data_IF_400943844619
#
_entry.id   IF_400943844619
#
_cell.length_a   1.000
_cell.length_b   1.000
_cell.length_c   1.000
_cell.angle_alpha   90.00
_cell.angle_beta   90.00
_cell.angle_gamma   90.00
#
_symmetry.space_group_name_H-M   'P 1'
#
loop_
_entity.id
_entity.type
_entity.pdbx_description
1 polymer ?
#
# COMPACT_ATOMS: atom_id res chain seq x y z
N UNK A 1 -13.96 -18.73 -1.53
CA UNK A 1 -12.72 -17.84 -2.01
C UNK A 1 -12.79 -16.33 -1.31
N UNK A 2 -13.53 -15.55 -1.50
CA UNK A 2 -13.40 -13.80 -1.07
C UNK A 2 -13.48 -14.45 0.25
N UNK A 3 -14.00 -14.94 1.15
CA UNK A 3 -13.42 -15.07 2.26
C UNK A 3 -12.33 -15.68 3.16
N UNK A 4 -11.95 -16.77 2.58
CA UNK A 4 -10.07 -17.12 2.25
C UNK A 4 -9.45 -15.66 2.46
N UNK A 5 -9.58 -14.89 1.40
CA UNK A 5 -9.04 -14.40 0.89
C UNK A 5 -8.68 -12.93 1.76
N UNK A 6 -10.02 -12.62 2.12
CA UNK A 6 -10.34 -11.49 3.50
C UNK A 6 -9.46 -11.76 4.59
N UNK A 7 -9.88 -12.98 4.92
CA UNK A 7 -9.31 -13.91 6.18
C UNK A 7 -7.91 -13.35 6.30
N UNK A 8 -6.91 -13.88 5.35
CA UNK A 8 -5.32 -13.88 5.16
C UNK A 8 -5.25 -12.80 4.94
N UNK A 9 -6.01 -11.45 4.46
CA UNK A 9 -5.39 -10.17 4.50
C UNK A 9 -5.50 -9.46 6.04
N UNK A 10 -6.36 -9.67 6.70
CA UNK A 10 -6.63 -9.65 8.06
C UNK A 10 -5.35 -10.21 9.08
N UNK A 11 -5.41 -11.34 8.84
CA UNK A 11 -4.41 -11.89 9.76
C UNK A 11 -3.08 -11.37 8.83
N UNK A 12 -2.77 -11.41 7.91
CA UNK A 12 -1.43 -10.44 7.59
C UNK A 12 -1.19 -9.32 8.08
N UNK A 13 -2.37 -8.24 8.44
CA UNK A 13 -2.60 -6.74 8.89
C UNK A 13 -2.12 -6.97 10.41
N UNK A 14 -2.58 -8.24 11.14
CA UNK A 14 -2.06 -8.43 12.24
C UNK A 14 -0.57 -8.69 12.57
N UNK A 15 0.01 -9.77 12.02
CA UNK A 15 1.41 -9.93 12.13
C UNK A 15 2.11 -9.19 11.80
N UNK A 16 2.07 -8.23 10.64
CA UNK A 16 2.86 -7.10 10.10
C UNK A 16 3.80 -6.56 11.04
N UNK A 17 3.11 -6.03 11.90
CA UNK A 17 3.59 -5.39 12.72
C UNK A 17 4.94 -5.88 13.45
N UNK A 18 4.85 -7.05 13.69
CA UNK A 18 5.52 -7.79 14.73
C UNK A 18 6.86 -8.69 14.06
N UNK A 19 6.18 -8.84 12.80
CA UNK A 19 7.05 -9.44 12.10
C UNK A 19 7.58 -9.05 10.78
N UNK A 20 7.14 -8.64 9.54
CA UNK A 20 7.63 -8.56 8.05
C UNK A 20 7.80 -6.87 8.18
N UNK A 21 6.58 -5.86 8.78
CA UNK A 21 6.63 -4.48 9.31
C UNK A 21 7.78 -4.29 9.99
N UNK A 22 8.26 -4.71 10.92
CA UNK A 22 8.61 -4.25 12.74
C UNK A 22 10.80 -4.03 12.13
N UNK A 23 11.23 -4.99 10.78
CA UNK A 23 12.68 -5.11 11.42
C UNK A 23 13.26 -5.01 9.44
N UNK A 24 12.09 -4.49 8.54
CA UNK A 24 12.72 -4.49 7.19
C UNK A 24 12.93 -3.08 6.59
N UNK A 25 13.00 -2.52 5.91
CA UNK A 25 13.72 -1.27 4.82
C UNK A 25 12.03 0.07 5.00
N UNK A 26 10.75 -1.13 5.19
CA UNK A 26 9.85 -0.47 4.67
C UNK A 26 8.65 -0.46 6.14
N UNK A 27 8.32 0.50 6.28
CA UNK A 27 7.20 0.40 7.42
C UNK A 27 5.69 0.02 6.99
N UNK A 28 5.80 0.17 6.00
CA UNK A 28 4.25 -0.26 5.48
C UNK A 28 4.07 -1.24 4.45
N UNK A 29 3.56 -2.82 4.18
CA UNK A 29 3.41 -3.61 2.99
C UNK A 29 1.66 -3.49 2.89
N UNK A 30 1.63 -3.26 1.94
CA UNK A 30 -0.03 -3.51 1.55
C UNK A 30 -0.19 -5.07 0.48
N UNK A 31 -1.17 -6.11 0.76
CA UNK A 31 -1.52 -6.82 0.24
C UNK A 31 -2.37 -6.78 -1.20
N UNK A 32 -2.07 -6.15 -2.11
CA UNK A 32 -2.67 -6.74 -3.63
C UNK A 32 -3.84 -7.45 -4.09
N UNK A 33 -2.97 -8.39 -4.57
CA UNK A 33 -3.48 -10.06 -4.93
C UNK A 33 -3.39 -10.74 -4.23
N UNK A 34 -4.25 -12.12 -4.30
CA UNK A 34 -3.84 -13.66 -4.59
C UNK A 34 -4.85 -14.12 -5.39
N UNK A 35 -3.80 -14.54 -5.88
CA UNK A 35 -4.65 -15.42 -6.91
C UNK A 35 -3.82 -16.97 -7.22
N UNK A 36 -4.54 -17.95 -7.58
CA UNK A 36 -4.68 -19.33 -7.66
C UNK A 36 -4.49 -20.16 -9.24
N UNK A 37 -3.79 -20.89 -9.48
CA UNK A 37 -3.97 -21.38 -10.76
C UNK A 37 -4.32 -22.71 -10.98
N UNK A 38 -5.10 -22.91 -11.30
CA UNK A 38 -6.13 -23.93 -10.95
C UNK A 38 -6.09 -25.25 -12.37
N UNK A 39 -6.10 -26.12 -12.27
CA UNK A 39 -6.30 -27.25 -13.21
C UNK A 39 -7.70 -27.53 -13.72
N UNK A 40 -8.84 -27.29 -14.92
CA UNK A 40 -9.63 -27.66 -15.23
C UNK A 40 -10.14 -28.57 -14.68
N UNK A 41 -9.12 -29.67 -15.21
CA UNK A 41 -9.61 -31.22 -15.00
C UNK A 41 -9.75 -31.91 -13.96
N UNK A 42 -8.74 -31.49 -12.88
CA UNK A 42 -8.52 -32.47 -11.76
C UNK A 42 -8.82 -31.51 -10.41
N UNK A 43 -8.95 -29.98 -10.91
CA UNK A 43 -9.22 -29.11 -9.56
C UNK A 43 -7.89 -29.09 -9.07
N UNK A 44 -6.59 -29.27 -9.15
CA UNK A 44 -5.47 -29.22 -8.56
C UNK A 44 -4.98 -28.13 -8.78
N UNK A 45 -4.64 -27.43 -7.30
CA UNK A 45 -3.79 -26.19 -7.41
C UNK A 45 -2.13 -26.52 -7.86
N UNK A 46 -1.97 -25.61 -9.29
CA UNK A 46 -0.40 -25.50 -9.62
C UNK A 46 0.14 -24.42 -9.38
N UNK A 47 -0.20 -23.99 -8.84
CA UNK A 47 0.61 -22.59 -8.53
C UNK A 47 -0.46 -21.33 -7.59
N UNK A 48 -0.13 -20.44 -6.19
CA UNK A 48 -1.09 -19.61 -5.64
C UNK A 48 0.75 -18.03 -5.85
N UNK A 49 -0.36 -17.23 -6.22
CA UNK A 49 0.64 -16.28 -5.66
C UNK A 49 0.21 -14.75 -5.28
N UNK A 50 0.48 -14.49 -4.24
CA UNK A 50 0.13 -13.37 -3.33
C UNK A 50 1.11 -12.34 -3.77
N UNK A 51 0.55 -11.37 -4.01
CA UNK A 51 1.33 -10.12 -4.46
C UNK A 51 1.31 -8.85 -3.52
N UNK A 52 2.47 -8.18 -3.12
CA UNK A 52 2.45 -7.27 -2.37
C UNK A 52 2.92 -6.10 -2.31
N UNK A 53 2.35 -4.89 -1.93
CA UNK A 53 3.61 -4.04 -2.48
C UNK A 53 4.06 -3.44 -1.42
N UNK A 54 5.11 -2.66 -0.84
CA UNK A 54 5.82 -1.82 0.33
C UNK A 54 5.53 -0.52 -0.28
N UNK A 55 6.01 0.60 1.05
CA UNK A 55 6.56 2.23 0.45
C UNK A 55 7.33 2.49 1.69
N UNK A 56 8.35 3.43 1.47
CA UNK A 56 9.37 4.13 1.90
C UNK A 56 9.29 5.50 1.56
N UNK A 57 9.21 6.41 2.25
CA UNK A 57 9.48 8.14 1.73
C UNK A 57 10.29 8.82 2.55
N UNK A 58 11.30 9.86 1.66
CA UNK A 58 12.30 10.43 2.19
C UNK A 58 12.27 12.42 1.67
N UNK A 59 12.26 13.01 2.57
CA UNK A 59 12.33 14.21 2.09
C UNK A 59 13.76 14.62 2.36
N UNK A 60 14.11 15.61 0.98
CA UNK A 60 15.24 15.60 0.89
C UNK A 60 15.50 17.56 1.80
N UNK A 61 16.67 17.03 2.70
CA UNK A 61 16.68 17.98 4.14
C UNK A 61 16.74 19.31 3.11
N UNK A 62 17.01 19.79 2.48
CA UNK A 62 17.78 20.94 1.75
C UNK A 62 17.29 21.66 0.48
N UNK A 63 16.83 20.37 -0.23
CA UNK A 63 16.09 20.64 -1.57
C UNK A 63 14.44 20.68 -1.55
N UNK A 64 13.89 20.23 -0.60
CA UNK A 64 12.38 19.27 -0.46
C UNK A 64 12.05 18.85 -1.42
N UNK A 65 12.91 18.02 -2.03
CA UNK A 65 12.47 16.97 -2.73
C UNK A 65 11.59 15.81 -2.09
N UNK A 66 10.49 14.84 -2.55
CA UNK A 66 10.25 14.32 -2.32
C UNK A 66 10.81 12.96 -2.85
N UNK A 67 11.26 11.67 -2.59
CA UNK A 67 11.51 10.34 -2.96
C UNK A 67 11.05 9.47 -2.11
N UNK A 68 10.21 8.45 -3.11
CA UNK A 68 9.44 7.61 -2.90
C UNK A 68 10.25 6.10 -3.50
N UNK A 69 10.80 5.08 -2.31
CA UNK A 69 10.80 3.72 -3.05
C UNK A 69 9.58 2.81 -2.57
N UNK A 70 8.92 2.31 -4.05
CA UNK A 70 7.28 1.84 -3.53
C UNK A 70 8.07 0.15 -4.25
N UNK A 71 9.14 -0.31 -3.70
CA UNK A 71 9.12 -2.13 -4.26
C UNK A 71 7.95 -3.11 -4.34
N UNK A 72 7.65 -3.79 -5.31
CA UNK A 72 6.41 -4.62 -5.16
C UNK A 72 6.96 -6.44 -5.01
N UNK A 73 6.59 -7.30 -4.63
CA UNK A 73 7.03 -8.61 -4.02
C UNK A 73 5.62 -9.65 -4.76
N UNK A 74 6.51 -10.30 -5.57
CA UNK A 74 5.34 -12.03 -5.74
C UNK A 74 5.52 -13.02 -5.41
N UNK A 75 5.09 -13.30 -4.18
CA UNK A 75 5.19 -14.99 -3.43
C UNK A 75 4.74 -15.46 -3.62
N UNK A 76 5.30 -16.88 -4.49
CA UNK A 76 4.49 -17.71 -4.69
C UNK A 76 4.46 -19.08 -3.46
N UNK A 77 3.34 -19.59 -3.80
CA UNK A 77 2.72 -20.60 -2.56
C UNK A 77 2.16 -21.45 -3.59
N UNK A 78 2.94 -23.16 -3.16
CA UNK A 78 2.77 -24.10 -3.91
C UNK A 78 1.96 -25.22 -2.58
N UNK A 79 0.60 -24.92 -2.77
CA UNK A 79 -0.32 -25.60 -1.66
C UNK A 79 0.07 -27.26 -1.92
N UNK A 80 0.18 -27.81 -3.19
CA UNK A 80 -0.33 -28.91 -3.55
C UNK A 80 -1.22 -30.07 -2.98
N UNK A 81 -2.38 -29.38 -3.52
CA UNK A 81 -3.83 -29.39 -2.80
C UNK A 81 -4.68 -29.21 -4.05
N UNK A 82 -6.25 -29.33 -3.65
CA UNK A 82 -7.30 -29.00 -4.59
C UNK A 82 -7.54 -27.59 -3.95
N UNK A 83 -8.14 -27.19 -5.00
CA UNK A 83 -8.58 -25.56 -4.65
C UNK A 83 -9.98 -25.68 -3.73
N UNK A 84 -10.50 -26.77 -3.67
CA UNK A 84 -11.24 -26.90 -2.60
C UNK A 84 -11.15 -27.52 -1.37
N UNK A 85 -10.10 -27.63 -1.20
CA UNK A 85 -9.23 -28.42 0.08
C UNK A 85 -8.23 -27.39 0.74
N UNK A 86 -7.87 -26.54 -0.35
CA UNK A 86 -7.33 -25.08 0.32
C UNK A 86 -8.33 -24.29 0.55
N UNK A 87 -9.20 -23.64 -0.06
CA UNK A 87 -10.18 -23.28 0.41
C UNK A 87 -10.53 -23.59 1.79
N UNK A 88 -11.08 -24.42 1.90
CA UNK A 88 -11.52 -25.49 3.29
C UNK A 88 -10.68 -25.45 5.03
N UNK A 89 -9.02 -25.68 4.29
CA UNK A 89 -7.96 -25.89 4.89
C UNK A 89 -8.26 -23.74 5.97
N UNK A 90 -8.03 -22.90 4.86
CA UNK A 90 -7.91 -21.18 4.96
C UNK A 90 -8.99 -20.95 5.76
N UNK A 91 -10.46 -21.27 5.70
CA UNK A 91 -11.21 -21.17 6.26
C UNK A 91 -11.54 -21.50 7.92
N UNK A 92 -11.01 -23.07 7.96
CA UNK A 92 -11.41 -23.74 8.96
C UNK A 92 -10.08 -23.24 10.09
N UNK A 93 -8.82 -22.89 9.54
CA UNK A 93 -7.71 -22.54 10.42
C UNK A 93 -7.85 -21.63 11.26
N UNK A 94 -8.12 -21.26 12.58
CA UNK A 94 -7.57 -20.31 13.61
C UNK A 94 -6.60 -19.10 12.84
N UNK A 95 -5.87 -19.59 12.36
CA UNK A 95 -4.45 -18.98 12.23
C UNK A 95 -3.94 -19.57 10.49
N UNK A 96 -4.52 -18.99 9.64
CA UNK A 96 -4.42 -19.66 8.20
C UNK A 96 -2.79 -18.87 7.35
N UNK A 97 -2.82 -18.11 8.02
CA UNK A 97 -0.95 -17.77 7.52
C UNK A 97 -0.03 -19.09 7.90
N UNK A 98 -0.34 -19.32 9.36
CA UNK A 98 0.75 -20.39 9.60
C UNK A 98 -0.11 -21.58 9.55
N UNK A 99 -1.03 -21.98 8.76
CA UNK A 99 -1.42 -23.23 8.57
C UNK A 99 -0.46 -24.09 7.41
N UNK A 100 -0.22 -25.47 8.19
CA UNK A 100 1.01 -25.96 7.52
C UNK A 100 0.11 -26.57 6.27
N UNK A 101 0.42 -26.43 4.62
CA UNK A 101 -0.37 -26.80 4.03
C UNK A 101 0.38 -28.23 3.16
N UNK A 102 -0.27 -28.70 2.30
CA UNK A 102 -0.10 -30.44 2.03
C UNK A 102 1.27 -30.16 1.54
N UNK A 103 2.02 -29.16 1.10
CA UNK A 103 3.39 -29.40 1.05
C UNK A 103 4.52 -29.28 1.92
N UNK A 104 3.86 -29.34 2.74
CA UNK A 104 4.99 -28.94 4.39
C UNK A 104 5.31 -27.78 4.65
N UNK A 105 5.04 -26.61 4.08
CA UNK A 105 5.52 -25.35 4.29
C UNK A 105 4.09 -24.30 4.66
N UNK A 106 3.92 -23.37 5.34
CA UNK A 106 3.40 -22.34 5.34
C UNK A 106 3.14 -20.98 4.65
N UNK A 107 2.13 -20.56 4.20
CA UNK A 107 1.92 -19.16 3.86
C UNK A 107 3.11 -18.20 4.59
N UNK A 108 3.37 -18.56 5.88
CA UNK A 108 4.06 -17.33 6.40
C UNK A 108 5.35 -17.54 6.02
N UNK A 109 6.26 -18.59 5.79
CA UNK A 109 7.51 -19.42 5.31
C UNK A 109 7.44 -18.56 4.48
N UNK A 110 6.30 -18.99 3.29
CA UNK A 110 7.04 -18.62 1.62
C UNK A 110 7.04 -17.02 1.69
N UNK A 111 6.22 -16.33 2.49
CA UNK A 111 6.61 -14.53 2.25
C UNK A 111 7.76 -14.31 3.12
N UNK A 112 8.05 -14.90 4.21
CA UNK A 112 9.14 -14.75 4.72
C UNK A 112 10.18 -14.41 4.06
N UNK A 113 10.36 -15.82 2.84
CA UNK A 113 11.46 -15.57 2.04
C UNK A 113 11.12 -14.48 0.68
N UNK A 114 10.23 -14.55 -0.07
CA UNK A 114 9.59 -13.79 -0.92
C UNK A 114 10.24 -12.09 -0.35
N UNK A 115 9.86 -11.57 0.87
CA UNK A 115 10.46 -10.48 1.33
C UNK A 115 11.78 -10.14 1.06
N UNK A 116 12.69 -11.01 1.07
CA UNK A 116 14.27 -10.69 1.30
C UNK A 116 14.52 -10.16 -0.36
N UNK A 117 13.37 -10.56 -1.40
CA UNK A 117 14.02 -10.44 -3.12
C UNK A 117 12.63 -9.10 -3.09
N UNK A 118 12.59 -7.80 -2.48
CA UNK A 118 11.81 -6.94 -3.36
C UNK A 118 12.17 -6.59 -4.88
N UNK A 119 11.51 -6.49 -5.93
CA UNK A 119 11.25 -6.33 -7.35
C UNK A 119 11.27 -4.66 -7.49
N UNK A 120 11.63 -4.05 -8.51
CA UNK A 120 11.91 -2.38 -8.59
C UNK A 120 12.63 -1.58 -7.12
N UNK A 121 13.51 -2.20 -6.13
CA UNK A 121 13.69 -1.18 -5.11
C UNK A 121 14.13 -0.41 -5.83
N UNK A 122 14.23 1.13 -5.60
CA UNK A 122 15.65 1.45 -5.55
C UNK A 122 15.49 2.04 -4.04
N UNK A 123 16.75 1.58 -3.17
CA UNK A 123 16.43 1.81 -1.45
C UNK A 123 16.75 3.32 -1.85
N UNK A 124 15.90 3.90 -0.71
CA UNK A 124 16.16 5.58 -0.58
C UNK A 124 16.99 5.90 0.86
N UNK A 125 17.89 7.12 0.69
CA UNK A 125 18.53 6.89 1.86
C UNK A 125 18.01 9.11 2.05
N UNK A 126 17.67 9.03 3.54
CA UNK A 126 16.86 9.80 3.72
C UNK A 126 18.27 11.12 4.51
N UNK A 127 18.86 11.96 3.53
CA UNK A 127 19.96 12.67 3.75
C UNK A 127 19.75 13.72 5.48
N UNK A 128 20.48 12.78 6.13
CA UNK A 128 20.72 13.19 7.54
C UNK A 128 21.71 14.42 7.83
N UNK A 129 20.41 15.64 7.59
CA UNK A 129 21.00 17.36 7.92
C UNK A 129 21.19 17.39 9.13
N UNK A 130 21.93 17.91 10.19
CA UNK A 130 22.13 18.35 11.72
C UNK A 130 21.20 19.23 12.31
N UNK A 131 20.55 20.31 10.57
CA UNK A 131 19.51 21.32 10.97
C UNK A 131 18.93 20.95 9.52
N UNK A 132 17.96 20.14 9.34
CA UNK A 132 17.38 20.12 7.93
C UNK A 132 16.17 21.65 8.12
N UNK A 133 16.19 22.21 6.87
CA UNK A 133 15.48 22.84 6.34
C UNK A 133 13.95 22.50 6.27
N UNK A 134 13.43 21.48 5.95
CA UNK A 134 12.66 20.46 5.11
C UNK A 134 12.62 19.06 5.95
N UNK A 135 11.57 18.34 6.07
CA UNK A 135 11.26 17.26 7.08
C UNK A 135 9.61 16.92 6.40
N UNK A 136 9.48 15.71 6.49
CA UNK A 136 8.45 15.23 5.89
C UNK A 136 6.99 15.54 7.13
N UNK A 137 5.80 15.91 6.44
CA UNK A 137 4.89 16.38 7.42
C UNK A 137 4.64 15.37 8.40
N UNK A 138 4.97 14.24 8.45
CA UNK A 138 5.15 13.16 9.50
C UNK A 138 5.92 14.10 10.64
N UNK A 139 7.07 14.17 10.33
CA UNK A 139 8.32 14.42 11.53
C UNK A 139 8.20 15.40 11.53
N UNK A 140 7.62 16.52 11.24
CA UNK A 140 7.20 18.41 11.54
C UNK A 140 5.92 17.67 13.18
N UNK A 141 5.93 16.99 13.16
CA UNK A 141 4.50 16.43 14.38
C UNK A 141 5.37 15.98 14.99
N UNK A 142 6.51 16.39 16.24
CA UNK A 142 7.35 15.69 16.85
C UNK A 142 6.65 15.01 17.57
N UNK A 143 5.32 14.91 18.14
CA UNK A 143 4.06 14.27 19.33
C UNK A 143 3.57 12.78 19.08
N UNK A 144 3.20 12.32 19.38
CA UNK A 144 2.44 11.12 19.22
C UNK A 144 1.05 11.93 19.47
N UNK A 145 0.36 12.55 19.61
CA UNK A 145 -0.97 13.14 19.55
C UNK A 145 -1.08 14.08 18.01
N UNK A 146 0.01 14.42 17.84
CA UNK A 146 0.32 15.22 16.75
C UNK A 146 0.00 14.33 15.21
N UNK A 147 0.99 13.37 15.47
CA UNK A 147 1.05 12.57 14.50
C UNK A 147 -0.03 11.45 14.45
N UNK A 148 -1.22 11.28 15.39
CA UNK A 148 -2.36 10.43 15.27
C UNK A 148 -3.31 11.59 14.17
N UNK A 149 -3.22 12.65 14.35
CA UNK A 149 -3.60 14.08 13.61
C UNK A 149 -3.88 13.46 12.19
N UNK A 150 -2.30 13.78 11.65
CA UNK A 150 -1.56 13.78 10.43
C UNK A 150 -2.28 12.21 10.05
N UNK A 151 -1.95 10.81 10.60
CA UNK A 151 -2.93 9.58 10.36
C UNK A 151 -3.88 9.95 10.16
N UNK A 152 -4.99 10.61 10.64
CA UNK A 152 -6.06 10.26 10.46
C UNK A 152 -6.68 11.27 9.31
N UNK A 153 -6.32 12.71 8.91
CA UNK A 153 -6.13 12.89 7.81
C UNK A 153 -5.86 11.95 6.83
N UNK A 154 -4.50 11.20 6.79
CA UNK A 154 -4.22 10.18 5.60
C UNK A 154 -5.24 9.54 5.60
N UNK A 155 -5.65 8.89 6.41
CA UNK A 155 -7.17 8.14 6.49
C UNK A 155 -8.14 8.34 5.49
N UNK A 156 -8.40 9.34 6.04
CA UNK A 156 -9.50 10.33 4.84
C UNK A 156 -9.47 10.40 3.53
N UNK A 157 -8.47 10.18 3.39
CA UNK A 157 -7.29 9.99 1.97
C UNK A 157 -7.60 8.52 1.21
N UNK A 158 -7.43 7.94 2.37
CA UNK A 158 -7.48 6.80 1.43
C UNK A 158 -9.12 6.22 1.47
N UNK A 159 -9.46 6.75 2.61
CA UNK A 159 -11.22 6.08 2.34
C UNK A 159 -12.02 6.49 1.27
N UNK A 160 -11.55 7.99 0.97
CA UNK A 160 -11.75 8.95 -0.17
C UNK A 160 -11.97 8.25 -1.58
N UNK A 161 -9.90 7.50 -1.55
CA UNK A 161 -10.08 6.54 -2.65
C UNK A 161 -10.51 5.27 -2.82
N UNK A 162 -10.45 4.62 -1.81
CA UNK A 162 -10.91 3.56 -2.02
C UNK A 162 -12.39 3.74 -2.17
N UNK A 163 -13.45 4.93 -1.77
CA UNK A 163 -14.93 4.79 -2.37
C UNK A 163 -14.83 4.77 -3.84
N UNK A 164 -13.65 5.78 -4.65
CA UNK A 164 -14.33 6.08 -6.24
C UNK A 164 -13.29 5.02 -6.57
N UNK A 165 -12.20 4.77 -6.00
CA UNK A 165 -11.35 3.72 -7.24
C UNK A 165 -12.40 3.15 -8.29
N UNK A 166 -12.84 1.90 -7.10
CA UNK A 166 -14.19 1.24 -8.14
C UNK A 166 -14.70 1.61 -9.24
N UNK A 167 -15.00 3.06 -9.32
CA UNK A 167 -15.87 3.69 -10.38
C UNK A 167 -14.83 4.28 -11.34
N UNK A 168 -13.74 4.50 -11.12
CA UNK A 168 -12.63 5.21 -11.18
C UNK A 168 -10.99 4.52 -12.22
N UNK A 169 -10.53 4.85 -11.11
CA UNK A 169 -9.00 3.83 -11.60
C UNK A 169 -9.00 2.75 -11.08
N UNK A 170 -9.86 1.93 -10.71
CA UNK A 170 -9.83 0.67 -10.42
C UNK A 170 -10.49 -0.45 -11.36
N UNK A 171 -11.33 0.20 -12.66
CA UNK A 171 -11.84 -0.12 -13.47
C UNK A 171 -10.85 -0.90 -14.72
N UNK A 172 -9.67 -0.51 -14.45
CA UNK A 172 -8.57 -0.83 -15.65
C UNK A 172 -7.64 -2.13 -15.67
N UNK A 173 -6.70 -2.63 -15.84
CA UNK A 173 -6.17 -3.64 -16.08
C UNK A 173 -5.20 -3.67 -14.23
N UNK A 174 -4.87 -2.72 -13.51
CA UNK A 174 -4.84 -2.49 -12.44
C UNK A 174 -6.30 -2.61 -11.83
N UNK A 175 -6.74 -2.89 -12.05
CA UNK A 175 -8.04 -3.43 -10.61
C UNK A 175 -7.74 -3.59 -8.99
N UNK A 176 -6.36 -3.78 -9.08
CA UNK A 176 -6.07 -3.64 -7.38
C UNK A 176 -5.29 -2.60 -7.24
N UNK A 177 -5.63 -1.45 -7.02
CA UNK A 177 -4.86 -0.52 -7.46
C UNK A 177 -5.28 0.12 -5.89
N UNK A 178 -4.24 0.46 -5.12
CA UNK A 178 -3.98 1.17 -3.44
C UNK A 178 -3.41 2.17 -2.98
N UNK A 179 -3.38 2.72 -2.39
CA UNK A 179 -2.70 3.88 -1.83
C UNK A 179 -2.30 3.71 -0.43
N UNK A 180 -0.89 4.15 -0.88
CA UNK A 180 -0.04 3.82 0.01
C UNK A 180 0.87 4.76 0.57
N UNK A 181 1.28 5.98 0.03
CA UNK A 181 1.69 6.72 1.39
C UNK A 181 1.33 7.78 0.28
N UNK A 182 1.05 8.87 1.92
CA UNK A 182 1.30 10.26 1.26
C UNK A 182 2.51 11.16 1.98
N UNK A 183 3.37 11.65 1.33
CA UNK A 183 4.43 12.45 1.92
C UNK A 183 4.53 13.84 1.52
N UNK A 184 4.59 14.91 2.41
CA UNK A 184 4.59 15.87 2.57
C UNK A 184 5.66 16.76 2.80
N UNK A 185 6.63 17.34 1.90
CA UNK A 185 7.89 18.15 1.84
C UNK A 185 7.40 19.46 2.84
N UNK A 186 7.96 19.57 4.04
CA UNK A 186 7.50 20.88 4.96
C UNK A 186 8.68 21.34 5.41
N UNK A 187 8.41 22.98 5.36
CA UNK A 187 9.65 23.84 5.89
C UNK A 187 9.42 23.85 7.42
N UNK A 188 10.84 23.25 8.31
CA UNK A 188 10.81 22.72 9.81
C UNK A 188 10.02 24.10 10.43
N UNK A 189 10.70 25.58 10.22
CA UNK A 189 10.28 26.32 11.34
C UNK A 189 8.76 26.93 10.83
N UNK A 190 8.14 26.89 9.86
CA UNK A 190 7.08 27.36 9.80
C UNK A 190 5.69 26.41 9.47
N UNK A 191 5.93 25.27 9.15
CA UNK A 191 5.20 24.34 8.81
C UNK A 191 4.18 24.52 7.20
N UNK A 192 5.06 24.91 6.57
CA UNK A 192 4.51 25.75 5.00
C UNK A 192 5.47 24.16 4.14
N UNK A 193 3.66 23.98 3.81
CA UNK A 193 3.96 22.44 2.86
C UNK A 193 5.26 23.31 1.43
N UNK A 194 6.15 22.73 1.01
CA UNK A 194 6.29 22.98 -0.09
C UNK A 194 5.75 22.06 -1.44
N UNK A 195 5.29 20.94 -1.15
CA UNK A 195 4.96 20.06 -2.22
C UNK A 195 4.13 18.75 -1.29
N UNK A 196 3.91 17.81 -2.03
CA UNK A 196 3.19 16.38 -1.68
C UNK A 196 3.51 15.75 -2.39
N UNK A 197 3.12 14.35 -2.77
CA UNK A 197 3.20 13.25 -3.45
C UNK A 197 2.76 12.03 -2.80
N UNK A 198 1.51 11.79 -3.49
CA UNK A 198 0.95 10.48 -2.82
C UNK A 198 1.31 9.12 -3.58
N UNK A 199 1.53 8.09 -3.26
CA UNK A 199 2.61 6.90 -3.89
C UNK A 199 0.94 6.10 -4.06
N UNK A 200 1.27 5.49 -5.01
CA UNK A 200 -0.07 4.17 -5.10
C UNK A 200 0.78 2.63 -5.84
N UNK A 201 0.51 2.28 -5.81
CA UNK A 201 0.69 0.27 -5.86
C UNK A 201 -0.76 -0.25 -6.47
N UNK A 202 -0.55 -1.43 -7.58
CA UNK A 202 -1.36 -1.79 -8.23
C UNK A 202 -0.85 -3.05 -8.82
N UNK A 203 -1.69 -4.08 -9.10
CA UNK A 203 -1.02 -5.23 -9.83
C UNK A 203 -2.28 -5.74 -10.66
N UNK A 204 -1.90 -7.04 -11.37
CA UNK A 204 -2.69 -7.85 -12.50
C UNK A 204 -2.08 -9.02 -12.83
N UNK A 205 -2.95 -9.93 -12.77
CA UNK A 205 -2.79 -11.50 -12.91
C UNK A 205 -3.11 -11.79 -13.56
N UNK A 206 -2.63 -12.59 -14.87
CA UNK A 206 -2.99 -13.51 -15.65
C UNK A 206 -2.46 -15.30 -15.58
N UNK A 207 -3.90 -15.52 -15.95
CA UNK A 207 -3.39 -17.49 -15.94
C UNK A 207 -3.20 -17.64 -17.54
N UNK A 208 -1.86 -18.33 -17.56
CA UNK A 208 -1.13 -18.74 -19.37
C UNK A 208 -2.53 -20.17 -18.98
N UNK A 209 -2.25 -20.58 -20.51
CA UNK A 209 -3.03 -21.86 -21.01
C UNK A 209 -1.92 -23.22 -20.35
N UNK A 210 -0.96 -23.02 -19.93
CA UNK A 210 0.04 -23.80 -19.59
C UNK A 210 -0.19 -23.99 -17.47
N UNK A 211 -1.54 -22.94 -17.52
CA UNK A 211 -1.07 -22.76 -16.17
C UNK A 211 -0.31 -22.05 -14.97
N UNK A 212 0.81 -21.54 -15.79
CA UNK A 212 1.52 -20.28 -14.99
C UNK A 212 0.68 -19.06 -15.04
N UNK A 213 1.03 -18.40 -13.76
CA UNK A 213 0.40 -17.52 -13.41
C UNK A 213 1.47 -15.99 -14.19
N UNK A 214 1.32 -15.31 -14.78
CA UNK A 214 1.62 -14.06 -15.30
C UNK A 214 1.49 -12.69 -14.48
N UNK A 215 2.67 -12.33 -13.53
CA UNK A 215 1.97 -11.07 -12.73
C UNK A 215 2.60 -10.05 -12.87
N UNK A 216 1.96 -8.61 -12.99
CA UNK A 216 2.60 -7.52 -13.20
C UNK A 216 1.99 -6.63 -12.37
N UNK A 217 3.01 -5.97 -11.74
CA UNK A 217 3.12 -4.65 -10.73
C UNK A 217 3.81 -3.50 -11.06
N UNK A 218 2.67 -2.70 -10.62
CA UNK A 218 3.42 -1.31 -10.97
C UNK A 218 2.95 -0.52 -9.98
N UNK A 219 3.66 0.90 -9.43
CA UNK A 219 3.77 1.90 -8.52
C UNK A 219 3.56 3.30 -9.42
N UNK A 220 2.90 4.38 -8.89
CA UNK A 220 2.56 5.55 -9.19
C UNK A 220 3.26 6.44 -8.13
N UNK A 221 3.45 7.50 -8.60
CA UNK A 221 3.79 8.75 -7.75
C UNK A 221 3.41 9.73 -7.77
N UNK A 222 1.79 10.46 -7.67
CA UNK A 222 1.29 11.54 -8.18
C UNK A 222 1.62 12.85 -7.03
N UNK A 223 2.27 13.66 -8.18
CA UNK A 223 1.83 14.94 -7.06
C UNK A 223 0.74 15.67 -6.75
N UNK A 224 0.69 15.80 -5.17
CA UNK A 224 -1.18 16.65 -5.19
C UNK A 224 -0.70 18.23 -5.00
N UNK A 225 -1.79 18.70 -5.11
CA UNK A 225 -1.56 20.14 -5.53
C UNK A 225 -1.83 20.41 -3.90
N UNK A 226 -1.02 20.98 -2.81
CA UNK A 226 -1.37 21.70 -1.47
C UNK A 226 -0.58 23.41 -1.27
N UNK A 227 -1.36 23.87 -0.92
CA UNK A 227 -0.57 25.35 -0.76
C UNK A 227 -0.96 25.61 0.48
N UNK A 228 -0.21 26.28 1.57
CA UNK A 228 -0.59 26.66 2.98
C UNK A 228 0.45 25.44 4.38
N UNK A 229 -0.54 25.19 4.96
CA UNK A 229 0.08 24.66 6.14
C UNK A 229 -0.41 23.14 6.64
N UNK A 230 0.42 22.45 7.12
CA UNK A 230 0.25 20.97 7.47
C UNK A 230 -1.05 21.17 8.20
N UNK A 231 -1.30 22.13 9.12
CA UNK A 231 -2.31 22.77 10.15
C UNK A 231 -3.70 22.45 9.38
N UNK A 232 -3.64 23.35 8.09
CA UNK A 232 -4.78 23.74 6.98
C UNK A 232 -5.14 22.35 6.58
N UNK A 233 -3.76 22.08 5.95
CA UNK A 233 -4.32 20.52 5.06
C UNK A 233 -4.96 19.51 6.14
N UNK A 234 -4.55 19.27 6.83
CA UNK A 234 -5.27 18.23 7.96
C UNK A 234 -6.40 18.62 8.53
N UNK A 235 -6.85 20.03 8.80
CA UNK A 235 -7.87 20.92 9.40
C UNK A 235 -9.12 20.35 8.23
N UNK A 236 -8.50 20.72 6.73
CA UNK A 236 -9.73 20.71 5.07
C UNK A 236 -9.99 18.90 5.28
N UNK A 237 -9.04 18.03 5.50
CA UNK A 237 -8.57 16.55 5.19
C UNK A 237 -9.83 15.69 6.40
N UNK A 238 -10.01 16.13 7.95
CA UNK A 238 -10.49 16.10 8.86
C UNK A 238 -11.85 17.02 9.41
N UNK A 239 -12.49 17.76 8.05
CA UNK A 239 -13.66 18.65 8.74
C UNK A 239 -14.95 18.06 8.39
N UNK A 240 -15.51 18.32 9.35
CA UNK A 240 -16.92 17.71 9.98
C UNK A 240 -17.80 18.25 9.23
N UNK A 241 -17.52 19.49 8.86
CA UNK A 241 -18.17 20.28 7.83
C UNK A 241 -18.57 20.09 6.76
N UNK A 242 -17.78 19.50 5.71
CA UNK A 242 -17.73 19.46 4.96
C UNK A 242 -17.65 17.86 4.60
N UNK A 243 -18.82 17.39 3.59
CA UNK A 243 -19.87 16.19 3.18
C UNK A 243 -18.94 15.87 2.33
N UNK A 244 -18.13 16.30 1.79
CA UNK A 244 -17.38 15.60 0.74
C UNK A 244 -16.62 14.06 0.87
N UNK A 245 -16.01 13.07 -0.01
CA UNK A 245 -15.16 12.25 0.44
C UNK A 245 -14.15 12.59 0.81
N UNK A 246 -12.93 12.26 1.09
CA UNK A 246 -11.46 12.71 1.46
C UNK A 246 -10.59 13.03 0.20
N UNK A 247 -11.29 12.94 -0.59
CA UNK A 247 -10.12 12.65 -2.28
C UNK A 247 -10.82 14.08 -2.71
N UNK A 248 -12.54 14.52 -2.61
CA UNK A 248 -13.04 15.78 -3.37
C UNK A 248 -12.88 16.78 -1.89
N UNK A 249 -12.61 16.68 -1.03
CA UNK A 249 -12.59 17.55 0.14
C UNK A 249 -11.55 18.93 -0.77
N UNK A 250 -11.97 19.96 -0.20
CA UNK A 250 -10.84 21.69 -0.89
C UNK A 250 -9.94 21.49 0.11
N UNK A 251 -8.70 21.48 -1.00
CA UNK A 251 -7.22 21.58 -0.33
C UNK A 251 -6.92 22.54 -0.37
N UNK A 252 -6.07 23.34 1.08
CA UNK A 252 -5.36 24.42 0.61
C UNK A 252 -4.96 24.49 -0.24
N UNK A 253 -5.15 25.74 -1.75
CA UNK A 253 -5.26 25.92 -2.51
C UNK A 253 -5.96 26.04 -3.68
N UNK A 254 -6.82 25.46 -3.32
CA UNK A 254 -8.52 25.47 -3.54
C UNK A 254 -8.37 24.14 -5.01
N UNK A 255 -8.04 23.41 -5.04
CA UNK A 255 -7.96 22.02 -6.02
C UNK A 255 -8.22 20.85 -4.60
N UNK A 256 -8.65 19.52 -5.37
CA UNK A 256 -9.01 18.40 -4.62
C UNK A 256 -7.94 17.63 -4.70
N UNK A 257 -7.83 16.29 -4.33
CA UNK A 257 -7.00 15.53 -4.46
C UNK A 257 -6.85 14.53 -5.49
N UNK A 258 -8.50 14.51 -6.28
CA UNK A 258 -8.76 13.74 -7.05
C UNK A 258 -8.47 14.18 -8.26
N UNK A 259 -8.46 15.80 -8.61
CA UNK A 259 -7.69 16.41 -9.74
C UNK A 259 -6.42 16.07 -10.32
N UNK A 260 -6.12 16.21 -8.75
CA UNK A 260 -4.62 15.77 -8.64
C UNK A 260 -4.38 14.02 -9.30
N UNK A 261 -4.52 13.23 -8.80
CA UNK A 261 -4.27 11.58 -9.19
C UNK A 261 -5.40 11.41 -10.21
N UNK A 262 -6.08 12.30 -11.15
CA UNK A 262 -6.67 11.76 -12.28
C UNK A 262 -5.70 11.62 -13.48
N UNK A 263 -4.98 12.91 -13.48
CA UNK A 263 -3.93 13.08 -14.17
C UNK A 263 -2.64 12.21 -14.50
N UNK A 264 -2.31 11.14 -13.24
CA UNK A 264 -1.54 10.63 -12.88
C UNK A 264 -2.06 8.76 -13.05
N UNK A 265 -3.29 8.57 -12.32
CA UNK A 265 -3.26 7.46 -12.53
C UNK A 265 -3.68 6.75 -13.64
N UNK A 266 -3.90 5.32 -13.81
CA UNK A 266 -4.39 4.43 -15.60
C UNK A 266 -5.82 5.15 -15.34
#
# INVERSE_FOLDING_TARGET
WFDAISKLNSEFAALCPSTFCSAGAYSTYTPLTFYCSVSSKAGSVKDCAWTFAASNAAVDATTAAIQFDVPTFQCHIHPKTTATELVALLESSTDAIHAVLPSTTSIADSLAACFANPIGSTPISAATSASPTYVDAIDYYATTANRAKWSAAYAELQSGFDYVCGDTFCSSDYADLWSMQLACAVTKSTGNIKGCTWAFAGSFTTVARSGELALVSKSWQCPVAVKGTVSQLIGALTSTTDTNDGVHRVLPGGTDAYDSISGCLP
#
